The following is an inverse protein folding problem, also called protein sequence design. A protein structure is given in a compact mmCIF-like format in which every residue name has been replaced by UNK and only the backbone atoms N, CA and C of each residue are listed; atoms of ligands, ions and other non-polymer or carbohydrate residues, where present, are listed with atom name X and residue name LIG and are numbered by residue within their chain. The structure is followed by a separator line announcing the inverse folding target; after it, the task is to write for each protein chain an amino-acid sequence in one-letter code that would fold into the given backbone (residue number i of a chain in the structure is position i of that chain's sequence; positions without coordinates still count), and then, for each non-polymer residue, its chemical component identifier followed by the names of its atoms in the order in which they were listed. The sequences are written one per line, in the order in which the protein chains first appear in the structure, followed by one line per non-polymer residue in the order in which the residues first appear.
data_IF_768111877044
#
_entry.id   IF_768111877044
#
_cell.length_a   1.000
_cell.length_b   1.000
_cell.length_c   1.000
_cell.angle_alpha   90.00
_cell.angle_beta   90.00
_cell.angle_gamma   90.00
#
_symmetry.space_group_name_H-M   'P 1'
#
loop_
_entity.id
_entity.type
_entity.pdbx_description
1 polymer ?
#
# COMPACT_ATOMS: atom_id res chain seq x y z
N UNK A 1 -22.89 51.93 -11.10
CA UNK A 1 -22.42 51.03 -11.66
C UNK A 1 -21.45 51.35 -13.01
N UNK A 2 -19.79 51.61 -12.63
CA UNK A 2 -18.81 51.79 -13.50
C UNK A 2 -18.50 50.74 -14.50
N UNK A 3 -19.26 50.87 -16.03
CA UNK A 3 -18.99 50.13 -17.19
C UNK A 3 -17.14 50.72 -16.88
N UNK A 4 -17.27 48.56 -17.07
CA UNK A 4 -15.45 48.59 -17.60
C UNK A 4 -15.56 48.89 -19.11
N UNK A 5 -15.47 49.71 -19.74
CA UNK A 5 -15.06 49.52 -21.15
C UNK A 5 -13.99 49.09 -21.81
N UNK A 6 -13.82 47.74 -22.30
CA UNK A 6 -13.01 47.23 -23.11
C UNK A 6 -12.52 47.56 -24.59
N UNK A 7 -11.60 48.46 -24.28
CA UNK A 7 -11.37 49.16 -25.99
C UNK A 7 -10.88 47.71 -26.51
N UNK A 8 -11.66 46.87 -26.98
CA UNK A 8 -10.74 46.02 -28.23
C UNK A 8 -9.87 46.62 -29.32
N UNK A 9 -8.54 46.12 -28.55
CA UNK A 9 -7.72 46.50 -29.74
C UNK A 9 -7.64 45.04 -30.61
N UNK A 10 -7.87 45.24 -32.42
CA UNK A 10 -7.95 44.30 -32.87
C UNK A 10 -6.22 43.73 -32.79
N UNK A 11 -6.57 42.16 -32.43
CA UNK A 11 -5.10 41.67 -32.48
C UNK A 11 -4.51 40.98 -33.86
N UNK A 12 -3.31 41.07 -34.64
CA UNK A 12 -2.86 40.66 -35.84
C UNK A 12 -3.13 38.86 -35.48
N UNK A 13 -3.42 37.92 -36.72
CA UNK A 13 -3.01 36.94 -36.80
C UNK A 13 -1.99 36.20 -36.14
N UNK A 14 -0.92 37.17 -36.51
CA UNK A 14 0.40 36.85 -36.42
C UNK A 14 0.79 36.96 -34.84
N UNK A 15 0.53 37.84 -34.15
CA UNK A 15 0.73 38.14 -32.69
C UNK A 15 0.26 36.38 -31.92
N UNK A 16 -0.77 36.46 -31.92
CA UNK A 16 -1.67 35.36 -31.97
C UNK A 16 -0.96 33.88 -31.92
N UNK A 17 -0.74 33.83 -33.01
CA UNK A 17 0.34 32.69 -33.34
C UNK A 17 1.48 32.42 -33.03
N UNK A 18 2.11 33.46 -32.83
CA UNK A 18 3.81 33.57 -32.13
C UNK A 18 3.77 33.21 -30.73
N UNK A 19 2.57 33.88 -29.89
CA UNK A 19 2.30 33.55 -28.53
C UNK A 19 2.08 31.75 -28.48
N UNK A 20 1.21 31.34 -29.14
CA UNK A 20 0.81 29.81 -28.76
C UNK A 20 1.79 29.24 -29.59
N UNK A 21 2.90 29.60 -30.24
CA UNK A 21 4.09 28.68 -30.25
C UNK A 21 5.45 29.06 -29.58
N UNK A 22 5.04 29.77 -28.56
CA UNK A 22 6.19 29.99 -27.48
C UNK A 22 5.70 29.23 -26.46
N UNK A 23 4.04 29.26 -26.09
CA UNK A 23 3.60 28.04 -25.22
C UNK A 23 3.99 27.07 -25.44
N UNK A 24 3.71 26.73 -26.88
CA UNK A 24 4.22 25.01 -27.02
C UNK A 24 5.48 24.75 -26.53
N UNK A 25 6.19 25.37 -26.90
CA UNK A 25 8.00 25.07 -26.84
C UNK A 25 7.93 25.18 -24.97
N UNK A 26 7.26 26.19 -24.53
CA UNK A 26 7.50 25.68 -23.07
C UNK A 26 6.69 24.71 -22.54
N UNK A 27 5.93 24.63 -22.86
CA UNK A 27 4.78 23.02 -22.67
C UNK A 27 5.79 22.33 -22.95
N UNK A 28 6.05 22.03 -23.69
CA UNK A 28 6.81 20.68 -24.59
C UNK A 28 7.67 20.23 -23.26
N UNK A 29 8.44 20.67 -22.63
CA UNK A 29 9.87 21.09 -22.24
C UNK A 29 9.21 20.90 -20.40
N UNK A 30 8.20 21.11 -20.29
CA UNK A 30 7.50 21.06 -18.71
C UNK A 30 6.70 19.54 -18.99
N UNK A 31 6.21 19.16 -19.36
CA UNK A 31 5.56 18.00 -19.46
C UNK A 31 6.29 16.38 -19.16
N UNK A 32 7.88 16.23 -19.86
CA UNK A 32 8.57 15.68 -18.88
C UNK A 32 9.05 15.09 -17.50
N UNK A 33 9.10 16.58 -17.23
CA UNK A 33 9.45 17.10 -15.95
C UNK A 33 8.27 16.69 -15.20
N UNK A 34 7.31 17.03 -15.42
CA UNK A 34 5.64 17.06 -14.77
C UNK A 34 5.71 15.37 -14.24
N UNK A 35 5.91 14.73 -15.23
CA UNK A 35 5.91 13.16 -14.96
C UNK A 35 6.43 12.60 -14.18
N UNK A 36 8.06 13.00 -13.80
CA UNK A 36 9.19 12.38 -12.95
C UNK A 36 8.35 12.97 -11.92
N UNK A 37 8.48 14.24 -11.51
CA UNK A 37 8.16 14.84 -10.48
C UNK A 37 6.63 14.08 -9.91
N UNK A 38 5.86 14.21 -10.27
CA UNK A 38 4.14 13.01 -9.85
C UNK A 38 4.84 10.99 -9.89
N UNK A 39 5.64 10.65 -10.08
CA UNK A 39 6.27 9.61 -9.88
C UNK A 39 7.24 10.20 -8.63
N UNK A 40 7.94 10.91 -7.99
CA UNK A 40 8.36 10.93 -6.95
C UNK A 40 7.54 11.28 -5.91
N UNK A 41 6.64 12.41 -6.37
CA UNK A 41 5.22 12.94 -5.01
C UNK A 41 4.69 11.31 -4.61
N UNK A 42 4.25 10.34 -5.76
CA UNK A 42 3.47 9.52 -5.48
C UNK A 42 4.31 8.61 -4.47
N UNK A 43 6.23 8.18 -4.80
CA UNK A 43 6.99 7.43 -4.03
C UNK A 43 6.92 7.62 -2.45
N UNK A 44 7.09 9.37 -2.49
CA UNK A 44 7.09 9.74 -1.26
C UNK A 44 5.93 9.51 -0.21
N UNK A 45 4.71 9.36 -1.12
CA UNK A 45 3.73 9.26 -0.44
C UNK A 45 3.39 7.33 0.01
N UNK A 46 4.53 6.60 -0.78
CA UNK A 46 4.47 4.78 -0.51
C UNK A 46 5.13 5.10 0.54
N UNK A 47 6.16 5.62 1.14
CA UNK A 47 7.28 5.76 1.70
C UNK A 47 6.38 5.94 2.94
N UNK A 48 5.71 7.64 2.66
CA UNK A 48 4.86 8.11 4.12
C UNK A 48 4.28 6.31 4.67
N UNK A 49 3.31 6.22 3.67
CA UNK A 49 2.79 5.13 3.95
C UNK A 49 3.04 3.61 4.95
N UNK A 50 4.45 3.36 4.49
CA UNK A 50 4.93 2.23 4.93
C UNK A 50 5.45 2.75 6.20
N UNK A 51 6.00 3.88 6.56
CA UNK A 51 6.16 4.38 7.27
C UNK A 51 5.53 4.50 8.78
N UNK A 52 3.91 4.60 8.63
CA UNK A 52 3.15 4.60 9.45
C UNK A 52 2.58 2.92 9.48
N UNK A 53 2.97 2.31 8.41
CA UNK A 53 2.24 1.36 9.28
C UNK A 53 3.58 0.14 9.83
N UNK A 54 4.58 0.66 9.50
CA UNK A 54 5.53 0.37 10.61
C UNK A 54 5.85 0.81 12.00
N UNK A 55 5.59 2.34 12.29
CA UNK A 55 4.82 2.61 13.23
C UNK A 55 3.91 1.25 14.23
N UNK A 56 2.87 1.34 13.65
CA UNK A 56 1.88 0.56 14.15
C UNK A 56 2.20 -1.03 14.10
N UNK A 57 3.44 -1.48 13.58
CA UNK A 57 3.77 -2.73 13.65
C UNK A 57 4.49 -2.73 15.06
N UNK A 58 5.34 -1.49 15.35
CA UNK A 58 6.11 -1.16 16.41
C UNK A 58 4.94 -1.23 17.36
N UNK A 59 4.17 -0.75 17.66
CA UNK A 59 3.07 0.25 18.51
C UNK A 59 2.58 -1.61 19.53
N UNK A 60 1.92 -2.38 18.16
CA UNK A 60 1.53 -3.93 18.44
C UNK A 60 2.56 -4.72 18.77
N UNK A 61 3.72 -4.78 18.41
CA UNK A 61 4.96 -5.29 19.27
C UNK A 61 4.92 -4.78 20.88
N UNK A 62 4.99 -3.97 21.26
CA UNK A 62 5.16 -3.50 22.83
C UNK A 62 3.87 -3.48 23.24
N UNK A 63 3.16 -3.67 22.88
CA UNK A 63 1.35 -4.55 23.57
C UNK A 63 1.28 -5.65 24.08
N UNK A 64 2.04 -6.78 22.70
CA UNK A 64 1.98 -7.85 22.82
C UNK A 64 3.16 -8.55 23.20
N UNK A 65 3.78 -8.07 24.25
CA UNK A 65 5.14 -9.22 25.04
C UNK A 65 5.61 -8.86 23.93
N UNK A 66 6.84 -8.28 23.15
CA UNK A 66 7.41 -8.07 21.99
C UNK A 66 7.08 -9.12 20.89
N UNK A 67 5.95 -9.84 21.03
CA UNK A 67 5.50 -10.56 19.26
C UNK A 67 5.02 -9.33 18.43
N UNK A 68 5.45 -10.01 17.63
CA UNK A 68 5.74 -9.53 16.04
C UNK A 68 3.54 -10.00 15.68
N UNK A 69 2.94 -8.76 14.91
CA UNK A 69 1.99 -9.16 14.40
C UNK A 69 1.96 -10.54 13.38
N UNK A 70 1.00 -11.47 13.85
CA UNK A 70 0.46 -12.86 12.44
C UNK A 70 0.45 -12.62 11.46
N UNK A 71 1.12 -13.20 10.57
CA UNK A 71 1.17 -13.68 8.93
C UNK A 71 0.32 -14.23 8.93
N UNK A 72 -0.61 -14.37 8.01
CA UNK A 72 -1.64 -15.40 7.40
C UNK A 72 -0.29 -16.25 6.55
N UNK A 73 -1.04 -17.67 6.15
CA UNK A 73 -0.43 -18.30 5.21
C UNK A 73 -1.79 -18.95 4.02
N UNK A 74 -1.20 -19.74 3.19
CA UNK A 74 -2.39 -19.84 1.63
C UNK A 74 -3.21 -20.61 3.04
N UNK A 75 -2.75 -21.77 3.85
CA UNK A 75 -3.60 -22.60 4.09
C UNK A 75 -4.82 -21.92 5.50
N UNK A 76 -4.47 -20.72 5.74
CA UNK A 76 -4.97 -19.74 6.60
C UNK A 76 -5.85 -18.86 5.62
N UNK A 77 -5.80 -19.01 5.09
CA UNK A 77 -7.06 -17.36 3.86
C UNK A 77 -8.11 -17.64 4.62
N UNK A 78 -8.70 -16.05 4.71
CA UNK A 78 -9.83 -15.71 5.33
C UNK A 78 -10.46 -14.96 4.39
N UNK A 79 -11.40 -16.00 3.68
CA UNK A 79 -12.38 -15.61 2.40
C UNK A 79 -13.49 -14.97 3.05
N UNK A 80 -13.78 -14.89 4.09
CA UNK A 80 -15.62 -14.25 4.52
C UNK A 80 -14.61 -13.34 5.71
N UNK A 81 -14.97 -11.32 5.67
CA UNK A 81 -14.25 -10.91 6.57
C UNK A 81 -15.10 -10.59 7.77
N UNK A 82 -16.21 -11.71 7.91
CA UNK A 82 -16.86 -12.13 9.05
C UNK A 82 -17.44 -13.08 9.89
N UNK A 83 -16.03 -13.99 9.66
CA UNK A 83 -15.48 -15.66 9.80
C UNK A 83 -15.24 -14.54 11.21
N UNK A 84 -15.52 -15.87 12.39
CA UNK A 84 -15.29 -15.40 14.02
C UNK A 84 -13.42 -16.07 14.05
N UNK A 85 -13.65 -16.68 13.22
CA UNK A 85 -11.90 -17.36 14.07
C UNK A 85 -11.41 -16.46 13.17
N UNK A 86 -11.40 -15.52 11.97
CA UNK A 86 -10.72 -14.33 12.10
C UNK A 86 -10.46 -12.87 12.43
N UNK A 87 -11.65 -12.98 13.62
CA UNK A 87 -11.82 -11.37 14.69
C UNK A 87 -10.84 -11.53 15.09
N UNK A 88 -10.55 -10.33 15.75
CA UNK A 88 -9.75 -10.13 16.66
C UNK A 88 -9.26 -11.02 17.78
N UNK A 89 -8.11 -11.77 18.06
CA UNK A 89 -8.16 -12.71 19.22
C UNK A 89 -8.38 -14.22 18.63
N UNK A 90 -9.19 -14.44 17.32
CA UNK A 90 -9.41 -15.32 17.04
C UNK A 90 -8.12 -16.31 16.54
N UNK A 91 -7.97 -17.45 15.77
CA UNK A 91 -7.03 -18.67 15.50
C UNK A 91 -6.26 -18.10 13.90
N UNK A 92 -7.20 -17.46 13.19
CA UNK A 92 -7.13 -16.87 12.19
C UNK A 92 -6.84 -15.69 12.02
N UNK A 93 -6.39 -14.77 13.51
CA UNK A 93 -6.20 -13.15 13.33
C UNK A 93 -4.70 -13.29 12.59
N UNK A 94 -4.53 -12.23 11.57
CA UNK A 94 -3.33 -11.34 11.26
C UNK A 94 -3.25 -10.29 10.68
N UNK A 95 -2.53 -9.31 10.24
CA UNK A 95 -2.32 -8.43 10.05
C UNK A 95 -3.18 -7.85 9.13
N UNK A 96 -3.86 -8.24 8.22
CA UNK A 96 -4.27 -7.86 7.22
C UNK A 96 -4.97 -9.78 6.53
N UNK A 97 -6.22 -9.61 6.56
CA UNK A 97 -7.06 -10.76 6.55
C UNK A 97 -7.54 -10.34 4.48
N UNK A 98 -7.69 -11.69 4.29
CA UNK A 98 -7.73 -12.33 2.69
C UNK A 98 -6.29 -11.61 1.74
N UNK A 99 -6.79 -12.48 0.72
CA UNK A 99 -5.62 -12.22 -0.59
C UNK A 99 -5.93 -10.88 -1.56
N UNK A 100 -5.00 -10.55 -1.99
CA UNK A 100 -5.04 -9.57 -3.15
C UNK A 100 -4.65 -10.02 -4.57
N UNK A 101 -4.29 -11.20 -4.30
CA UNK A 101 -3.96 -12.09 -5.46
C UNK A 101 -5.78 -11.94 -6.68
N UNK A 102 -5.73 -11.32 -7.51
CA UNK A 102 -7.28 -11.62 -7.96
C UNK A 102 -7.75 -13.29 -8.53
N UNK A 103 -6.60 -14.31 -8.38
CA UNK A 103 -6.92 -15.51 -8.99
C UNK A 103 -7.24 -16.46 -7.15
N UNK A 104 -7.48 -15.69 -6.01
CA UNK A 104 -8.04 -16.54 -4.96
C UNK A 104 -9.19 -16.11 -5.08
N UNK A 105 -9.99 -15.32 -5.47
CA UNK A 105 -11.33 -15.09 -5.24
C UNK A 105 -11.81 -13.64 -5.02
N UNK A 106 -12.66 -13.21 -6.28
CA UNK A 106 -12.80 -11.70 -6.70
C UNK A 106 -12.76 -10.92 -5.43
N UNK A 107 -13.66 -10.84 -4.40
CA UNK A 107 -13.99 -9.97 -3.65
C UNK A 107 -13.13 -9.08 -2.96
N UNK A 108 -12.25 -10.39 -2.52
CA UNK A 108 -11.16 -10.03 -1.42
C UNK A 108 -9.81 -9.17 -1.49
N UNK A 109 -9.85 -8.76 -2.91
CA UNK A 109 -8.64 -7.45 -3.45
C UNK A 109 -9.28 -6.48 -3.57
N UNK A 110 -10.86 -6.20 -3.56
CA UNK A 110 -11.40 -4.87 -3.56
C UNK A 110 -12.29 -4.93 -1.95
N UNK A 111 -12.19 -5.59 -1.42
CA UNK A 111 -13.16 -5.69 0.33
C UNK A 111 -12.23 -4.72 0.90
N UNK A 112 -12.72 -3.41 1.79
CA UNK A 112 -12.36 -2.95 2.72
C UNK A 112 -12.22 -3.60 4.09
N UNK A 113 -13.46 -4.65 4.12
CA UNK A 113 -13.56 -5.09 5.64
C UNK A 113 -12.28 -6.01 6.00
N UNK A 114 -11.60 -6.72 5.02
CA UNK A 114 -10.37 -7.51 5.22
C UNK A 114 -9.41 -6.75 5.84
N UNK A 115 -8.89 -5.49 5.76
CA UNK A 115 -8.44 -4.54 6.24
C UNK A 115 -8.68 -3.95 7.80
N UNK A 116 -9.92 -3.78 7.79
CA UNK A 116 -10.55 -2.99 8.76
C UNK A 116 -10.48 -4.05 10.39
N UNK A 117 -10.83 -5.29 9.58
CA UNK A 117 -10.61 -6.50 11.16
C UNK A 117 -9.39 -7.31 11.06
N UNK A 118 -8.32 -7.12 10.47
CA UNK A 118 -6.99 -7.09 10.60
C UNK A 118 -6.59 -6.75 11.93
N UNK A 119 -5.49 -7.30 12.64
CA UNK A 119 -5.14 -6.87 13.70
C UNK A 119 -4.44 -6.08 13.79
N UNK A 120 -3.62 -4.89 12.48
CA UNK A 120 -3.47 -3.95 12.77
C UNK A 120 -3.79 -2.71 12.60
N UNK A 121 -5.25 -2.82 12.36
CA UNK A 121 -6.21 -1.59 11.78
C UNK A 121 -6.40 -0.59 13.05
N UNK A 122 -6.50 -1.37 14.29
CA UNK A 122 -7.19 -0.32 15.52
C UNK A 122 -5.59 0.51 15.72
N UNK A 123 -4.43 0.44 15.46
CA UNK A 123 -3.19 1.32 15.58
C UNK A 123 -2.91 2.27 14.14
N UNK A 124 -3.61 1.88 13.08
CA UNK A 124 -3.26 2.86 12.09
C UNK A 124 -4.61 3.89 11.78
N UNK A 125 -6.22 3.02 12.06
CA UNK A 125 -7.14 3.63 11.16
C UNK A 125 -7.48 4.37 10.39
N UNK A 126 -7.08 3.76 9.41
CA UNK A 126 -6.93 4.37 7.91
C UNK A 126 -6.41 3.82 7.09
N UNK A 127 -7.55 3.71 6.15
CA UNK A 127 -7.52 2.85 5.04
C UNK A 127 -6.23 3.27 3.98
N UNK A 128 -6.10 4.61 3.71
CA UNK A 128 -5.49 5.26 2.80
C UNK A 128 -4.04 4.71 3.11
N UNK A 129 -3.36 3.87 4.44
CA UNK A 129 -2.24 3.66 4.43
C UNK A 129 -1.54 2.52 3.51
N UNK A 130 -2.81 1.62 3.31
CA UNK A 130 -2.13 0.02 3.11
C UNK A 130 -2.43 0.24 1.65
N UNK A 131 -3.00 1.42 0.87
CA UNK A 131 -2.44 1.75 -0.68
C UNK A 131 -1.50 2.46 -1.05
N UNK A 132 -0.47 2.02 -2.03
CA UNK A 132 0.27 3.33 -2.72
C UNK A 132 -0.23 3.65 -3.41
N UNK A 133 0.20 5.26 -3.77
CA UNK A 133 -0.64 5.96 -4.53
C UNK A 133 0.00 5.64 -6.06
N UNK A 134 1.03 5.12 -6.30
CA UNK A 134 1.41 4.57 -7.24
C UNK A 134 0.83 3.03 -8.02
N UNK A 135 0.54 2.57 -7.05
CA UNK A 135 0.05 0.97 -7.21
C UNK A 135 -1.17 1.27 -7.84
N UNK A 136 -1.22 0.95 -9.48
CA UNK A 136 -1.99 0.85 -10.40
C UNK A 136 -2.95 -0.48 -10.51
N UNK A 137 -2.53 -1.65 -9.71
CA UNK A 137 -3.64 -3.31 -9.56
C UNK A 137 -4.26 -2.76 -9.30
N UNK A 138 -5.67 -4.04 -10.17
CA UNK A 138 -7.12 -3.64 -9.93
C UNK A 138 -7.46 -5.34 -9.80
N UNK A 139 -8.22 -5.24 -9.09
CA UNK A 139 -8.47 -6.36 -8.80
C UNK A 139 -9.42 -7.02 -9.69
N UNK A 140 -10.73 -8.32 -9.81
CA UNK A 140 -11.56 -8.38 -10.81
C UNK A 140 -12.78 -7.28 -11.69
N UNK A 141 -13.03 -7.29 -12.15
CA UNK A 141 -14.12 -6.29 -12.93
C UNK A 141 -13.46 -4.79 -12.78
N UNK A 142 -11.83 -4.53 -12.67
CA UNK A 142 -11.26 -3.48 -13.07
C UNK A 142 -11.00 -2.79 -11.63
N UNK A 143 -11.62 -2.97 -10.95
CA UNK A 143 -11.73 -2.11 -9.76
C UNK A 143 -10.26 -2.18 -8.97
N UNK A 144 -9.80 -1.26 -8.55
CA UNK A 144 -8.60 -0.82 -7.59
C UNK A 144 -8.38 -1.71 -6.36
N UNK A 145 -7.20 -2.24 -6.32
CA UNK A 145 -7.19 -3.12 -5.14
C UNK A 145 -7.30 -2.49 -3.66
N UNK A 146 -7.72 -2.96 -2.71
CA UNK A 146 -7.67 -1.87 -1.19
C UNK A 146 -6.28 -1.89 -1.17
N UNK A 147 -5.08 -2.77 -1.04
CA UNK A 147 -3.79 -2.44 0.07
C UNK A 147 -2.75 -3.24 -1.34
N UNK A 148 -1.47 -2.37 -1.52
CA UNK A 148 -0.25 -2.82 -2.15
C UNK A 148 0.79 -3.31 -1.48
N UNK A 149 0.98 -3.28 0.24
CA UNK A 149 2.21 -4.26 0.66
C UNK A 149 1.53 -5.46 0.80
N UNK A 150 2.62 -6.24 1.80
CA UNK A 150 2.66 -7.71 1.85
C UNK A 150 3.63 -8.05 2.71
N UNK A 151 3.54 -8.88 3.72
CA UNK A 151 4.03 -9.43 4.91
C UNK A 151 5.15 -10.69 4.47
N UNK A 152 6.07 -10.70 4.95
CA UNK A 152 6.93 -11.79 4.64
C UNK A 152 6.35 -13.05 5.28
N UNK A 153 6.06 -14.18 4.91
CA UNK A 153 5.32 -15.31 5.23
C UNK A 153 6.28 -15.94 6.68
N UNK A 154 7.10 -15.45 6.67
CA UNK A 154 7.88 -16.32 7.68
C UNK A 154 7.70 -15.19 8.83
N UNK A 155 7.15 -14.20 8.96
CA UNK A 155 7.22 -13.19 10.28
C UNK A 155 5.77 -13.59 10.74
N UNK A 156 5.92 -14.85 11.80
CA UNK A 156 4.82 -15.17 12.67
C UNK A 156 3.57 -15.73 12.26
N UNK A 157 4.14 -16.47 10.99
CA UNK A 157 2.73 -17.09 10.11
C UNK A 157 1.75 -17.94 11.55
N UNK A 158 0.74 -17.98 10.89
CA UNK A 158 -0.09 -18.82 11.80
C UNK A 158 -0.26 -20.43 11.45
N UNK A 159 0.58 -20.91 10.38
CA UNK A 159 0.78 -22.13 10.44
C UNK A 159 2.30 -22.45 9.74
N UNK A 160 3.60 -23.47 10.02
CA UNK A 160 4.54 -23.74 9.47
C UNK A 160 4.27 -24.57 8.55
N UNK A 161 3.26 -25.14 8.10
CA UNK A 161 2.77 -26.87 7.32
C UNK A 161 2.99 -26.54 6.15
N UNK A 162 3.09 -24.49 5.58
CA UNK A 162 2.85 -24.00 4.41
C UNK A 162 4.30 -23.82 3.94
N UNK A 163 5.06 -24.32 4.39
CA UNK A 163 6.74 -23.80 4.43
C UNK A 163 7.80 -24.66 4.56
N UNK A 164 9.00 -24.23 4.27
CA UNK A 164 10.33 -25.45 4.04
C UNK A 164 10.83 -25.55 5.81
N UNK A 165 11.28 -26.31 6.12
CA UNK A 165 12.12 -26.75 7.26
C UNK A 165 13.16 -26.22 7.77
N UNK A 166 13.92 -25.76 6.36
CA UNK A 166 14.99 -24.58 6.66
C UNK A 166 14.79 -23.37 6.83
N UNK A 167 13.60 -22.75 6.64
CA UNK A 167 13.52 -21.56 7.20
C UNK A 167 13.79 -20.88 8.41
N UNK A 168 13.89 -19.78 9.03
CA UNK A 168 13.85 -19.41 10.76
C UNK A 168 12.19 -18.88 11.14
N UNK A 169 11.59 -18.86 11.10
CA UNK A 169 10.45 -18.13 11.67
C UNK A 169 10.80 -17.13 12.62
N UNK A 170 10.72 -15.68 12.72
CA UNK A 170 10.57 -14.75 13.61
C UNK A 170 9.15 -15.09 14.43
N UNK A 171 9.12 -14.56 15.59
CA UNK A 171 7.79 -14.58 16.51
C UNK A 171 7.81 -13.33 17.37
N UNK A 172 9.16 -13.00 17.16
CA UNK A 172 9.80 -11.96 18.24
C UNK A 172 9.90 -10.79 17.37
N UNK A 173 10.16 -9.07 17.76
CA UNK A 173 10.93 -8.75 17.67
C UNK A 173 11.98 -8.37 17.92
N UNK A 174 12.58 -9.52 18.94
CA UNK A 174 14.04 -9.15 19.41
C UNK A 174 14.72 -10.40 18.63
N UNK A 175 13.72 -11.44 17.93
CA UNK A 175 14.48 -12.38 16.77
C UNK A 175 15.00 -11.58 15.81
N UNK A 176 14.41 -10.23 14.91
CA UNK A 176 15.47 -9.93 13.72
C UNK A 176 16.68 -9.19 14.44
N UNK A 177 17.45 -9.82 15.10
CA UNK A 177 18.80 -9.34 15.34
C UNK A 177 19.17 -9.52 13.52
N UNK A 178 19.80 -7.84 13.81
CA UNK A 178 20.58 -7.68 12.54
C UNK A 178 21.56 -8.42 11.76
N UNK A 179 21.48 -9.74 10.77
CA UNK A 179 22.10 -10.30 10.54
C UNK A 179 22.78 -9.94 9.34
N UNK A 180 23.74 -10.19 9.12
CA UNK A 180 24.47 -9.81 7.20
C UNK A 180 23.30 -10.10 6.54
N UNK A 181 23.30 -9.22 5.58
CA UNK A 181 22.03 -8.73 4.57
C UNK A 181 21.77 -10.86 4.26
N UNK A 182 22.71 -11.46 4.08
CA UNK A 182 22.18 -12.59 3.29
C UNK A 182 21.48 -13.54 4.33
N UNK A 183 21.83 -13.54 5.58
CA UNK A 183 20.97 -14.24 6.65
C UNK A 183 19.41 -13.88 6.87
N UNK A 184 19.10 -12.46 6.02
CA UNK A 184 17.63 -12.26 6.67
C UNK A 184 16.71 -12.83 5.47
N UNK A 185 17.40 -13.42 4.64
CA UNK A 185 16.44 -14.55 3.13
C UNK A 185 16.18 -16.10 3.95
N UNK A 186 16.35 -16.41 5.46
CA UNK A 186 15.85 -17.12 5.73
C UNK A 186 16.31 -18.61 5.24
N UNK A 187 17.51 -18.19 4.74
CA UNK A 187 17.99 -19.46 3.90
C UNK A 187 19.42 -19.89 4.85
N UNK A 188 19.18 -20.65 5.64
CA UNK A 188 20.88 -21.79 6.58
C UNK A 188 21.47 -21.85 5.11
#
# INVERSE_FOLDING_TARGET
MRAWQFRHKAFTLIELLVVIAIIAILASLLMPVLGKAKQKAQGIGCLNNLKQLQIAWVLYSDDHEDKIVRTGGLQSLVTNPDDPAAQPGGPKANWVLGSVNPNDGAAMSTNVKFIINGLLYPYVQNLAVYKCPADRKTGPGGAPTVRSVSMNGWMNPISIESFSPQNRVFRKRSDIVNPPPWKMLGVN
#
